data_IF_867582752698
#
_entry.id   IF_867582752698
#
_cell.length_a   1.000
_cell.length_b   1.000
_cell.length_c   1.000
_cell.angle_alpha   90.00
_cell.angle_beta   90.00
_cell.angle_gamma   90.00
#
_symmetry.space_group_name_H-M   'P 1'
#
loop_
_entity.id
_entity.type
_entity.pdbx_description
1 polymer ?
#
# COMPACT_ATOMS: atom_id res chain seq x y z
N UNK A 1 -7.86 4.19 19.66
CA UNK A 1 -6.32 3.80 18.82
C UNK A 1 -6.16 3.16 20.07
N UNK A 2 -5.62 2.10 19.68
CA UNK A 2 -5.26 0.92 21.29
C UNK A 2 -3.77 0.43 20.49
N UNK A 3 -3.16 1.20 19.20
CA UNK A 3 -1.65 1.48 19.44
C UNK A 3 -1.28 2.74 19.32
N UNK A 4 -0.10 2.85 19.22
CA UNK A 4 1.03 4.09 18.72
C UNK A 4 1.08 4.36 17.38
N UNK A 5 1.22 5.47 16.43
CA UNK A 5 1.53 5.77 15.15
C UNK A 5 2.21 6.53 14.94
N UNK A 6 3.18 6.14 14.24
CA UNK A 6 4.52 7.27 13.94
C UNK A 6 5.08 7.03 12.49
N UNK A 7 5.25 8.52 11.72
CA UNK A 7 5.74 8.27 10.28
C UNK A 7 6.78 8.35 10.25
N UNK A 8 7.45 8.05 9.56
CA UNK A 8 8.67 7.77 8.99
C UNK A 8 8.94 8.05 7.43
N UNK A 9 10.35 8.92 7.30
CA UNK A 9 10.48 8.78 5.78
C UNK A 9 12.12 8.75 5.84
N UNK A 10 12.35 7.76 4.84
CA UNK A 10 13.46 7.67 3.92
C UNK A 10 13.71 8.15 2.76
N UNK A 11 15.01 8.66 3.02
CA UNK A 11 15.52 9.55 1.12
C UNK A 11 16.75 8.70 0.79
N UNK A 12 16.11 7.94 -0.07
CA UNK A 12 17.34 6.80 -0.95
C UNK A 12 18.33 7.39 -1.93
N UNK A 13 18.19 8.51 -1.83
CA UNK A 13 18.65 8.88 -2.95
C UNK A 13 20.41 8.72 -2.66
N UNK A 14 20.94 8.76 -3.92
CA UNK A 14 20.81 8.33 -5.09
C UNK A 14 19.91 7.45 -5.80
N UNK A 15 20.21 6.24 -5.15
CA UNK A 15 20.19 4.86 -5.60
C UNK A 15 18.27 4.51 -5.80
N UNK A 16 17.88 5.25 -5.23
CA UNK A 16 16.12 5.81 -5.89
C UNK A 16 16.02 7.16 -5.94
N UNK A 17 14.33 7.41 -6.56
CA UNK A 17 14.14 8.89 -7.31
C UNK A 17 13.60 9.51 -6.11
N UNK A 18 12.40 9.13 -5.58
CA UNK A 18 11.95 9.46 -4.49
C UNK A 18 11.92 9.01 -3.06
N UNK A 19 11.47 10.11 -1.88
CA UNK A 19 11.62 9.82 -1.01
C UNK A 19 10.02 8.75 -0.49
N UNK A 20 10.58 7.98 0.01
CA UNK A 20 9.47 7.35 0.67
C UNK A 20 8.71 6.96 2.26
N UNK A 21 7.65 7.03 1.97
CA UNK A 21 6.77 7.27 3.60
C UNK A 21 6.22 6.00 3.89
N UNK A 22 6.28 5.59 5.30
CA UNK A 22 5.45 4.76 5.71
C UNK A 22 4.84 5.30 7.43
N UNK A 23 4.19 4.54 7.91
CA UNK A 23 4.23 4.63 9.39
C UNK A 23 4.28 3.09 10.03
N UNK A 24 4.69 3.35 11.19
CA UNK A 24 4.57 2.43 12.38
C UNK A 24 3.77 2.47 13.04
N UNK A 25 3.35 1.05 13.49
CA UNK A 25 2.08 1.18 14.55
C UNK A 25 2.58 0.10 15.47
N UNK A 26 2.74 0.37 17.24
CA UNK A 26 3.30 -0.47 18.05
C UNK A 26 2.19 -0.54 19.25
N UNK A 27 2.12 -1.69 19.92
CA UNK A 27 0.93 -1.81 20.73
C UNK A 27 1.00 -0.89 22.18
N UNK A 28 0.30 -0.19 22.72
CA UNK A 28 0.36 0.79 23.45
C UNK A 28 0.71 0.51 25.38
N UNK A 29 0.00 -0.95 25.11
CA UNK A 29 0.34 -1.45 26.42
C UNK A 29 1.46 -2.16 26.47
N UNK A 30 2.86 -1.46 26.75
CA UNK A 30 4.60 -1.95 26.78
C UNK A 30 4.21 -3.76 27.28
N UNK A 31 4.41 -4.46 26.95
CA UNK A 31 4.85 -5.64 27.31
C UNK A 31 5.92 -5.45 28.65
N UNK A 32 5.54 -5.72 29.48
CA UNK A 32 6.15 -6.04 30.82
C UNK A 32 6.83 -7.78 30.20
N UNK A 33 8.73 -7.50 30.37
CA UNK A 33 8.73 -8.45 30.43
C UNK A 33 8.71 -10.22 31.21
N UNK A 34 7.65 -10.33 31.12
CA UNK A 34 7.34 -11.46 32.07
C UNK A 34 8.12 -12.65 31.16
N UNK A 35 9.55 -12.63 31.33
CA UNK A 35 10.00 -13.70 31.11
C UNK A 35 9.55 -15.14 29.68
N UNK A 36 9.50 -13.86 28.76
CA UNK A 36 9.48 -14.74 27.23
C UNK A 36 10.14 -15.85 27.49
N UNK A 37 9.69 -17.55 27.70
CA UNK A 37 9.97 -18.26 27.43
C UNK A 37 10.79 -18.44 25.79
N UNK A 38 11.72 -18.41 25.75
CA UNK A 38 13.13 -18.95 24.22
C UNK A 38 12.17 -19.68 22.74
N UNK A 39 10.64 -19.30 23.01
CA UNK A 39 9.74 -20.17 22.17
C UNK A 39 8.76 -19.60 21.45
N UNK A 40 8.78 -18.12 21.50
CA UNK A 40 7.94 -17.21 20.99
C UNK A 40 9.06 -17.07 19.68
N UNK A 41 7.66 -16.89 18.25
CA UNK A 41 8.08 -16.53 17.61
C UNK A 41 7.46 -14.97 17.31
N UNK A 42 8.60 -13.78 16.78
CA UNK A 42 8.14 -12.49 16.74
C UNK A 42 8.48 -11.71 15.33
N UNK A 43 7.63 -11.65 15.14
CA UNK A 43 7.19 -10.87 13.90
C UNK A 43 6.79 -9.57 13.30
N UNK A 44 7.24 -8.69 12.33
CA UNK A 44 6.92 -7.29 11.70
C UNK A 44 5.91 -7.46 10.78
N UNK A 45 4.67 -6.71 10.63
CA UNK A 45 3.78 -6.84 9.88
C UNK A 45 4.26 -5.83 8.59
N UNK A 46 4.14 -5.94 7.48
CA UNK A 46 4.40 -5.04 6.38
C UNK A 46 3.09 -5.14 5.44
N UNK A 47 2.24 -3.76 5.46
CA UNK A 47 1.50 -3.82 4.50
C UNK A 47 1.78 -2.65 3.48
N UNK A 48 1.05 -3.04 2.02
CA UNK A 48 0.88 -2.77 1.08
C UNK A 48 0.07 -2.08 0.20
N UNK A 49 -0.54 -1.27 0.36
CA UNK A 49 -1.59 -0.84 -0.29
C UNK A 49 -2.12 -0.69 -1.97
N UNK A 50 -3.54 -1.02 -2.14
CA UNK A 50 -4.18 -0.79 -3.75
C UNK A 50 -3.63 0.55 -3.83
N UNK A 51 -3.90 0.53 -5.53
CA UNK A 51 -4.08 2.04 -6.56
C UNK A 51 -5.02 2.62 -6.21
N UNK A 52 -4.73 3.77 -6.22
CA UNK A 52 -5.85 4.66 -5.13
C UNK A 52 -6.30 4.58 -3.08
N UNK A 53 -5.33 4.23 -2.95
CA UNK A 53 -5.43 3.96 -1.91
C UNK A 53 -4.15 4.48 -1.11
N UNK A 54 -4.31 4.69 0.00
CA UNK A 54 -2.86 4.94 0.99
C UNK A 54 -2.48 4.30 2.24
N UNK A 55 -1.41 4.49 3.18
CA UNK A 55 -0.94 4.13 4.11
C UNK A 55 -1.90 3.56 5.54
N UNK A 56 -2.78 4.94 5.62
CA UNK A 56 -3.56 4.85 6.40
C UNK A 56 -5.01 3.84 6.25
N UNK A 57 -4.96 3.55 5.05
CA UNK A 57 -6.20 2.15 4.49
C UNK A 57 -5.94 1.09 5.73
N UNK A 58 -4.90 0.64 6.10
CA UNK A 58 -4.94 -0.53 7.15
C UNK A 58 -5.09 0.12 8.52
N UNK A 59 -5.17 1.26 8.76
CA UNK A 59 -5.23 1.24 10.35
C UNK A 59 -6.64 0.54 10.96
N UNK A 60 -7.57 0.16 10.43
CA UNK A 60 -8.94 -0.78 11.33
C UNK A 60 -8.56 -2.14 11.44
N UNK A 61 -7.47 -2.59 10.32
CA UNK A 61 -6.90 -4.30 11.19
C UNK A 61 -5.77 -4.24 11.34
N UNK A 62 -4.79 -3.34 10.99
CA UNK A 62 -3.72 -3.33 12.27
C UNK A 62 -4.42 -2.92 13.97
N UNK A 63 -5.20 -2.02 13.76
CA UNK A 63 -5.85 -1.97 15.45
C UNK A 63 -6.24 -3.07 16.08
N UNK A 64 -6.96 -3.92 15.17
CA UNK A 64 -7.28 -5.12 15.31
C UNK A 64 -6.42 -6.11 15.69
N UNK A 65 -5.41 -6.30 14.90
CA UNK A 65 -4.36 -7.21 14.97
C UNK A 65 -2.85 -7.25 16.34
N UNK A 66 -2.89 -5.77 16.22
CA UNK A 66 -2.46 -5.24 17.71
C UNK A 66 -2.76 -5.73 18.71
N UNK A 67 -4.35 -5.69 19.31
CA UNK A 67 -5.30 -5.90 20.33
C UNK A 67 -4.96 -7.34 20.37
N UNK A 68 -4.70 -8.11 19.60
CA UNK A 68 -4.93 -10.10 20.15
C UNK A 68 -3.36 -10.47 19.90
N UNK A 69 -2.24 -9.49 20.97
CA UNK A 69 -1.04 -9.69 20.53
C UNK A 69 0.00 -10.89 20.80
N UNK A 70 -1.01 -12.56 21.27
CA UNK A 70 -0.20 -13.37 21.46
C UNK A 70 -1.78 -14.26 20.48
N UNK A 71 -1.15 -14.70 18.95
CA UNK A 71 -1.76 -15.95 18.38
C UNK A 71 -1.02 -17.21 18.86
N UNK A 72 -2.49 -17.59 19.70
CA UNK A 72 -1.67 -19.31 19.72
C UNK A 72 -2.21 -20.32 18.90
N UNK A 73 -1.10 -20.84 18.30
CA UNK A 73 -1.54 -21.82 17.19
C UNK A 73 -1.62 -23.11 18.10
N UNK A 74 -2.06 -23.95 16.87
CA UNK A 74 -2.71 -25.46 17.71
C UNK A 74 -0.98 -26.18 17.91
N UNK A 75 -0.04 -25.54 17.73
CA UNK A 75 1.44 -26.27 17.49
C UNK A 75 2.55 -25.46 18.66
N UNK A 76 1.88 -25.31 19.54
CA UNK A 76 3.02 -24.95 20.46
C UNK A 76 3.85 -23.81 20.78
N UNK A 77 3.92 -22.72 19.70
CA UNK A 77 4.77 -21.63 19.68
C UNK A 77 3.71 -20.66 19.40
N UNK A 78 3.92 -19.52 20.20
CA UNK A 78 2.97 -18.60 20.26
C UNK A 78 3.26 -17.71 19.29
N UNK A 79 2.83 -17.04 18.47
CA UNK A 79 3.07 -15.74 17.32
C UNK A 79 2.68 -14.20 18.24
N UNK A 80 4.10 -13.93 17.84
CA UNK A 80 4.16 -12.47 18.31
C UNK A 80 4.37 -11.63 17.73
N UNK A 81 2.93 -10.63 17.34
CA UNK A 81 3.06 -9.34 16.59
C UNK A 81 3.89 -8.56 17.35
N UNK A 82 4.95 -7.93 16.77
CA UNK A 82 5.82 -6.64 17.74
C UNK A 82 5.13 -5.06 17.43
N UNK A 83 4.87 -5.05 15.80
CA UNK A 83 4.64 -4.38 15.13
C UNK A 83 4.46 -4.14 13.77
N UNK A 84 3.38 -3.51 13.47
CA UNK A 84 3.14 -3.38 11.99
C UNK A 84 3.65 -1.93 11.45
N UNK A 85 4.26 -2.24 9.72
CA UNK A 85 4.53 -1.48 8.82
C UNK A 85 3.64 -1.19 8.06
N UNK A 86 2.89 0.09 7.55
CA UNK A 86 2.08 0.27 5.96
C UNK A 86 2.93 1.82 5.15
N UNK A 87 3.51 1.49 4.10
CA UNK A 87 4.05 2.24 3.09
C UNK A 87 3.45 2.46 2.32
N UNK A 88 4.04 3.33 1.68
CA UNK A 88 3.03 4.49 1.35
C UNK A 88 3.97 4.68 -0.46
N UNK A 89 3.02 4.43 -1.57
CA UNK A 89 3.63 4.54 -2.75
C UNK A 89 4.33 5.91 -3.26
N UNK A 90 4.90 6.33 -3.70
CA UNK A 90 5.66 8.33 -3.79
C UNK A 90 4.68 8.76 -4.64
N UNK A 91 3.37 8.37 -5.49
CA UNK A 91 2.52 9.57 -5.90
C UNK A 91 1.20 9.61 -5.53
N UNK A 92 1.12 8.55 -4.31
CA UNK A 92 -0.41 8.35 -3.35
C UNK A 92 -0.32 9.33 -1.68
N UNK A 93 -1.09 9.11 -1.54
CA UNK A 93 -1.75 9.85 -0.57
C UNK A 93 -0.86 10.96 -0.08
N UNK A 94 -0.30 10.90 1.60
CA UNK A 94 0.96 12.19 1.39
C UNK A 94 2.54 12.26 0.69
N UNK A 95 2.69 10.99 0.89
CA UNK A 95 3.44 10.98 -0.58
C UNK A 95 4.06 11.87 -1.89
N UNK A 96 2.53 12.09 -2.03
CA UNK A 96 2.28 12.45 -3.73
C UNK A 96 2.73 14.22 -3.15
N UNK A 97 2.33 14.58 -2.38
CA UNK A 97 2.69 16.12 -1.97
C UNK A 97 3.75 16.27 -1.30
N UNK A 98 4.90 15.24 -0.89
CA UNK A 98 6.19 15.14 0.08
C UNK A 98 6.66 15.49 -1.95
N UNK A 99 6.50 14.63 -2.91
CA UNK A 99 7.44 14.32 -4.03
C UNK A 99 6.78 15.37 -5.15
N UNK A 100 5.83 16.19 -4.57
CA UNK A 100 5.38 16.97 -5.80
C UNK A 100 6.48 17.39 -6.63
N UNK A 101 7.34 18.15 -6.28
CA UNK A 101 8.29 18.56 -7.41
C UNK A 101 8.91 17.66 -8.20
N UNK A 102 9.53 16.64 -7.45
CA UNK A 102 10.34 14.89 -8.33
C UNK A 102 9.37 14.84 -9.16
N UNK A 103 8.27 14.33 -8.90
CA UNK A 103 7.15 13.84 -9.95
C UNK A 103 6.83 15.04 -10.62
N UNK A 104 6.75 15.97 -10.58
CA UNK A 104 6.27 17.29 -11.95
C UNK A 104 7.88 17.29 -12.28
N UNK A 105 9.11 16.99 -12.26
CA UNK A 105 10.42 17.03 -13.00
C UNK A 105 10.46 15.85 -14.23
N UNK A 106 9.92 14.28 -13.72
CA UNK A 106 9.98 13.44 -14.52
C UNK A 106 9.07 13.50 -16.05
N UNK A 107 10.15 13.29 -17.00
CA UNK A 107 10.08 12.89 -18.08
C UNK A 107 10.00 11.31 -18.31
N UNK A 108 10.28 10.62 -17.54
CA UNK A 108 9.94 8.92 -17.58
C UNK A 108 8.73 8.58 -17.23
N UNK A 109 7.71 9.38 -16.63
CA UNK A 109 6.29 8.70 -16.99
C UNK A 109 6.12 8.32 -15.37
N UNK A 110 4.21 8.07 -15.25
CA UNK A 110 4.24 8.15 -13.72
C UNK A 110 4.99 6.81 -12.88
N UNK A 111 5.08 7.08 -11.49
CA UNK A 111 4.70 5.56 -11.09
C UNK A 111 4.83 4.45 -10.98
N UNK A 112 5.59 3.62 -11.93
CA UNK A 112 5.25 2.07 -12.50
C UNK A 112 4.94 1.23 -11.21
N UNK A 113 4.74 -0.14 -11.25
CA UNK A 113 4.69 -1.26 -10.41
C UNK A 113 5.90 -1.28 -9.96
N UNK A 114 6.88 -1.69 -10.51
CA UNK A 114 8.45 -2.18 -10.08
C UNK A 114 9.24 -0.69 -9.55
N UNK A 115 8.37 0.65 -10.05
CA UNK A 115 9.25 2.07 -8.81
C UNK A 115 8.45 2.07 -7.70
N UNK A 116 6.98 1.33 -7.57
CA UNK A 116 6.75 0.95 -6.32
C UNK A 116 7.48 -0.05 -5.50
N UNK A 117 7.55 -1.02 -6.09
CA UNK A 117 8.44 -2.05 -5.49
C UNK A 117 9.45 -1.67 -5.21
N UNK A 118 10.38 -1.20 -5.92
CA UNK A 118 11.81 -0.59 -5.57
C UNK A 118 11.72 0.27 -4.44
N UNK A 119 10.33 1.45 -4.16
CA UNK A 119 10.57 2.58 -3.07
C UNK A 119 10.14 1.44 -1.91
N UNK A 120 9.58 0.54 -2.18
CA UNK A 120 9.20 -0.48 -0.40
C UNK A 120 10.29 -0.94 0.10
N UNK A 121 11.51 -1.84 -1.29
CA UNK A 121 12.62 -2.00 -0.97
C UNK A 121 13.61 -1.18 -0.35
N UNK A 122 13.55 0.16 -0.83
CA UNK A 122 14.32 1.46 -0.11
C UNK A 122 14.34 1.45 1.13
N UNK A 123 12.64 1.77 1.38
CA UNK A 123 12.34 1.86 2.75
C UNK A 123 12.39 0.92 3.65
N UNK A 124 12.26 -0.84 3.14
CA UNK A 124 12.70 -0.98 4.75
C UNK A 124 14.12 -1.82 4.20
N UNK A 125 15.04 -1.55 3.28
CA UNK A 125 16.63 -1.28 3.72
C UNK A 125 17.15 -0.18 4.48
N UNK A 126 16.47 1.12 4.51
CA UNK A 126 16.88 2.93 4.94
C UNK A 126 16.71 2.76 6.18
N UNK A 127 16.48 1.62 7.41
CA UNK A 127 16.47 1.52 8.67
C UNK A 127 15.58 2.95 8.69
N UNK A 128 13.79 2.97 8.77
CA UNK A 128 13.28 4.48 8.71
C UNK A 128 13.49 4.67 10.83
N UNK A 129 13.70 5.96 11.24
CA UNK A 129 13.74 6.16 12.47
C UNK A 129 14.79 5.36 13.21
N UNK A 130 15.53 5.04 12.79
CA UNK A 130 16.86 3.89 13.20
C UNK A 130 15.95 2.03 13.17
N UNK A 131 14.88 1.67 12.85
CA UNK A 131 14.83 0.91 13.13
C UNK A 131 15.32 -0.46 12.23
N UNK A 132 15.84 -0.92 12.06
CA UNK A 132 16.52 -2.45 11.20
C UNK A 132 15.83 -2.99 11.00
N UNK A 133 14.90 -2.86 10.02
CA UNK A 133 13.43 -4.13 9.54
C UNK A 133 14.08 -4.93 8.64
N UNK A 134 15.49 -5.09 8.26
CA UNK A 134 15.90 -6.43 7.31
C UNK A 134 16.37 -7.56 8.48
N UNK A 135 16.76 -6.95 9.76
CA UNK A 135 16.82 -7.75 10.69
C UNK A 135 15.85 -8.41 11.23
N UNK A 136 14.54 -8.17 10.90
CA UNK A 136 13.05 -8.69 11.58
C UNK A 136 13.17 -10.17 10.64
N UNK A 137 11.80 -10.37 11.21
CA UNK A 137 11.17 -11.45 10.39
C UNK A 137 9.75 -11.05 9.78
N UNK A 138 9.72 -10.84 8.58
CA UNK A 138 9.08 -9.81 7.83
C UNK A 138 7.15 -10.49 7.53
N UNK A 139 6.33 -10.41 7.62
CA UNK A 139 5.31 -11.20 7.25
C UNK A 139 4.70 -9.52 5.97
N UNK A 140 4.56 -10.13 5.00
CA UNK A 140 4.44 -9.16 4.10
C UNK A 140 3.14 -9.31 3.57
N UNK A 141 2.11 -7.99 3.29
CA UNK A 141 0.24 -8.24 3.54
C UNK A 141 -0.16 -7.30 2.47
N UNK A 142 -0.13 -7.62 0.95
CA UNK A 142 -0.34 -6.29 -0.53
C UNK A 142 -1.75 -6.93 -0.18
N UNK A 143 -2.48 -5.56 -0.55
CA UNK A 143 -3.88 -5.30 -1.28
C UNK A 143 -3.85 -4.80 -2.89
N UNK A 144 -4.22 -5.98 -3.60
CA UNK A 144 -4.57 -5.50 -4.84
C UNK A 144 -3.54 -5.67 -5.77
N UNK A 145 -3.08 -4.29 -6.17
CA UNK A 145 -2.13 -4.10 -6.71
C UNK A 145 -0.98 -4.09 -5.69
N UNK A 146 -0.86 -3.88 -4.63
CA UNK A 146 0.23 -3.90 -3.42
C UNK A 146 0.66 -5.44 -3.56
N UNK A 147 -0.20 -6.46 -3.34
CA UNK A 147 0.02 -7.89 -3.38
C UNK A 147 1.01 -8.30 -4.71
N UNK A 148 0.99 -7.20 -6.27
CA UNK A 148 1.64 -7.81 -7.02
C UNK A 148 3.35 -7.08 -6.55
N UNK A 149 3.20 -6.41 -5.88
CA UNK A 149 4.61 -5.95 -5.29
C UNK A 149 5.53 -7.15 -4.46
N UNK A 150 4.76 -8.03 -3.97
CA UNK A 150 5.61 -9.39 -3.60
C UNK A 150 6.27 -9.65 -4.00
N UNK A 151 5.52 -10.39 -5.36
CA UNK A 151 7.15 -11.49 -6.31
C UNK A 151 8.07 -10.64 -6.54
N UNK A 152 7.97 -8.99 -6.59
CA UNK A 152 8.94 -8.53 -6.91
C UNK A 152 10.72 -8.31 -5.68
N UNK A 153 9.41 -8.20 -4.43
CA UNK A 153 10.61 -7.90 -3.13
C UNK A 153 10.62 -9.23 -2.61
N UNK A 154 10.37 -10.22 -3.14
CA UNK A 154 11.00 -11.67 -2.48
C UNK A 154 12.14 -12.09 -3.73
N UNK A 155 12.37 -11.21 -5.18
CA UNK A 155 13.23 -11.59 -5.73
C UNK A 155 14.60 -11.02 -6.00
N UNK A 156 14.15 -9.53 -5.16
CA UNK A 156 15.16 -8.42 -4.93
C UNK A 156 16.58 -9.07 -3.88
N UNK A 157 17.67 -8.33 -4.50
CA UNK A 157 19.01 -8.44 -3.42
C UNK A 157 19.61 -6.93 -3.46
N UNK A 158 20.14 -7.18 -1.96
CA UNK A 158 20.30 -8.03 -1.16
C UNK A 158 18.61 -9.01 -0.26
N UNK A 159 18.89 -9.95 -0.52
CA UNK A 159 17.75 -10.82 0.35
C UNK A 159 16.58 -10.35 1.93
N UNK A 160 15.49 -9.64 1.53
CA UNK A 160 14.85 -9.59 2.99
C UNK A 160 14.60 -11.42 3.62
N UNK A 161 14.34 -10.76 4.89
CA UNK A 161 13.77 -11.88 5.66
C UNK A 161 12.26 -12.16 6.06
N UNK A 162 11.89 -12.38 4.31
CA UNK A 162 10.58 -12.56 4.85
C UNK A 162 9.99 -14.25 5.02
N UNK A 163 9.18 -13.97 6.49
CA UNK A 163 8.86 -15.26 6.78
C UNK A 163 7.53 -15.68 6.07
N UNK A 164 6.40 -15.35 5.82
CA UNK A 164 5.12 -15.18 4.58
C UNK A 164 4.68 -14.00 4.14
N UNK A 165 4.10 -14.33 3.37
CA UNK A 165 3.05 -13.10 2.54
C UNK A 165 1.95 -13.25 2.62
N UNK A 166 0.87 -12.55 2.24
CA UNK A 166 -0.44 -12.80 2.32
C UNK A 166 -1.02 -12.00 1.30
N UNK A 167 -1.36 -12.73 -0.47
CA UNK A 167 -2.06 -11.80 -1.24
C UNK A 167 -3.25 -11.38 -1.32
N UNK A 168 -3.80 -10.38 -0.88
CA UNK A 168 -5.29 -9.92 -0.42
C UNK A 168 -5.92 -9.47 -2.07
N UNK A 169 -6.62 -10.28 -2.60
CA UNK A 169 -7.51 -9.74 -3.28
C UNK A 169 -6.40 -9.51 -4.51
N UNK A 170 -5.27 -10.44 -5.10
CA UNK A 170 -4.72 -9.79 -6.26
C UNK A 170 -5.15 -9.31 -7.84
N UNK A 171 -5.10 -8.34 -7.92
CA UNK A 171 -5.74 -7.20 -8.62
C UNK A 171 -5.53 -8.89 -10.13
N UNK A 172 -6.04 -9.23 -10.89
CA UNK A 172 -6.86 -9.92 -11.86
C UNK A 172 -5.33 -9.70 -13.53
N UNK A 173 -4.65 -8.98 -13.25
CA UNK A 173 -2.97 -9.05 -14.02
C UNK A 173 -2.26 -10.02 -13.72
N UNK A 174 -2.61 -10.91 -12.98
CA UNK A 174 -1.77 -11.94 -13.13
C UNK A 174 -2.56 -13.42 -13.78
N UNK A 175 -2.39 -13.22 -14.99
CA UNK A 175 -2.79 -14.31 -15.59
C UNK A 175 -1.40 -14.25 -17.23
N UNK A 176 -1.58 -15.31 -17.63
CA UNK A 176 -0.77 -15.06 -18.97
C UNK A 176 -0.89 -14.15 -19.79
N UNK A 177 -0.53 -13.39 -20.90
CA UNK A 177 -0.85 -12.48 -21.36
C UNK A 177 -2.31 -12.54 -22.36
N UNK A 178 -3.50 -12.27 -22.16
CA UNK A 178 -4.40 -12.72 -22.76
C UNK A 178 -5.13 -11.48 -23.05
N UNK A 179 -5.84 -11.09 -23.86
CA UNK A 179 -6.63 -10.01 -24.03
C UNK A 179 -7.50 -9.53 -23.30
N UNK A 180 -7.91 -10.58 -22.64
CA UNK A 180 -9.29 -10.21 -21.43
C UNK A 180 -8.64 -9.56 -20.50
N UNK A 181 -7.38 -9.44 -19.76
CA UNK A 181 -6.39 -8.98 -18.68
C UNK A 181 -6.35 -8.03 -19.03
N UNK A 182 -5.71 -7.60 -20.29
CA UNK A 182 -5.26 -6.17 -21.17
C UNK A 182 -6.58 -5.54 -21.41
N UNK A 183 -7.70 -5.51 -21.92
CA UNK A 183 -8.86 -5.01 -21.89
C UNK A 183 -9.49 -4.83 -20.60
N UNK A 184 -9.61 -5.31 -19.49
CA UNK A 184 -10.34 -5.28 -18.26
C UNK A 184 -9.03 -4.15 -17.56
N UNK A 185 -7.75 -4.26 -17.68
CA UNK A 185 -6.92 -3.35 -17.17
C UNK A 185 -6.88 -1.80 -17.52
N UNK A 186 -7.44 -2.24 -19.53
CA UNK A 186 -7.70 -0.75 -19.68
C UNK A 186 -9.10 -0.15 -19.84
N UNK A 187 -9.90 -0.66 -19.36
CA UNK A 187 -10.83 -0.46 -18.51
C UNK A 187 -10.94 0.22 -17.43
N UNK A 188 -10.61 -0.22 -16.34
CA UNK A 188 -10.35 0.21 -15.45
C UNK A 188 -9.44 1.81 -15.63
N UNK A 189 -8.34 1.55 -16.15
CA UNK A 189 -7.59 3.11 -16.70
C UNK A 189 -8.71 4.45 -17.55
N UNK A 190 -9.41 3.74 -18.38
CA UNK A 190 -10.03 4.56 -18.66
C UNK A 190 -11.19 4.97 -17.92
N UNK A 191 -11.59 4.98 -16.70
CA UNK A 191 -12.81 4.90 -15.77
C UNK A 191 -12.06 5.69 -14.96
N UNK A 192 -10.68 5.85 -14.64
CA UNK A 192 -9.91 6.32 -14.14
C UNK A 192 -9.82 7.48 -14.47
N UNK A 193 -9.16 7.95 -15.64
CA UNK A 193 -9.19 9.32 -16.47
C UNK A 193 -10.86 9.92 -16.39
N UNK A 194 -11.74 8.98 -16.57
CA UNK A 194 -12.67 9.72 -16.69
C UNK A 194 -13.38 10.36 -15.48
N UNK A 195 -12.87 9.67 -14.00
CA UNK A 195 -13.74 10.51 -12.68
C UNK A 195 -12.98 11.81 -12.46
N UNK A 196 -13.88 12.06 -11.63
CA UNK A 196 -13.95 13.92 -11.40
C UNK A 196 -12.71 13.58 -10.39
N UNK A 197 -11.66 14.42 -9.91
CA UNK A 197 -11.12 14.40 -9.15
C UNK A 197 -10.80 15.73 -8.23
N UNK A 198 -11.35 16.63 -8.71
CA UNK A 198 -11.47 18.08 -8.00
C UNK A 198 -12.74 18.48 -7.55
N UNK A 199 -12.77 19.08 -6.64
CA UNK A 199 -14.19 19.96 -5.56
C UNK A 199 -13.80 21.10 -5.02
N UNK A 200 -14.81 21.97 -5.41
CA UNK A 200 -14.83 23.10 -4.42
C UNK A 200 -14.52 23.16 -3.38
N UNK A 201 -14.61 22.06 -2.02
CA UNK A 201 -14.38 22.04 -0.67
C UNK A 201 -14.79 20.52 -0.65
N UNK A 202 -14.06 20.13 0.56
CA UNK A 202 -14.58 19.10 1.55
C UNK A 202 -15.71 18.61 1.63
N UNK A 203 -16.96 19.14 1.57
CA UNK A 203 -18.17 18.82 1.67
C UNK A 203 -18.59 18.29 0.79
N UNK A 204 -18.72 19.15 -0.62
CA UNK A 204 -18.79 18.28 -1.68
C UNK A 204 -18.31 17.23 -2.05
N UNK A 205 -16.52 16.91 -2.23
CA UNK A 205 -16.05 15.81 -2.18
C UNK A 205 -16.44 14.94 -1.81
N UNK A 206 -16.90 15.09 -0.26
CA UNK A 206 -17.57 13.76 0.68
C UNK A 206 -19.25 13.50 -0.20
N UNK A 207 -19.84 14.43 -0.55
CA UNK A 207 -21.30 14.28 -1.35
C UNK A 207 -20.87 13.19 -2.65
N UNK A 208 -20.04 13.68 -3.51
CA UNK A 208 -19.91 13.02 -4.89
C UNK A 208 -18.99 11.77 -4.19
N UNK A 209 -18.57 11.43 -3.22
CA UNK A 209 -17.57 10.18 -2.94
C UNK A 209 -18.43 9.07 -2.26
N UNK A 210 -19.29 9.41 -1.73
CA UNK A 210 -20.39 8.48 -0.85
C UNK A 210 -21.37 8.08 -1.72
N UNK A 211 -21.91 8.70 -2.90
CA UNK A 211 -22.20 7.91 -4.15
C UNK A 211 -21.36 6.87 -4.80
N UNK A 212 -20.33 6.53 -4.87
CA UNK A 212 -19.74 6.56 -5.89
C UNK A 212 -19.90 4.56 -5.63
N UNK A 213 -19.42 3.97 -6.57
CA UNK A 213 -19.88 2.51 -6.57
C UNK A 213 -18.80 1.76 -5.67
N UNK A 214 -17.58 1.79 -5.64
CA UNK A 214 -16.89 1.63 -4.97
C UNK A 214 -16.58 1.59 -4.09
N UNK A 215 -17.13 2.05 -2.79
CA UNK A 215 -17.76 2.92 -1.54
C UNK A 215 -18.83 2.41 -1.24
N UNK A 216 -19.56 1.60 -1.93
CA UNK A 216 -20.82 1.08 -1.58
C UNK A 216 -20.19 0.11 -0.65
N UNK A 217 -20.79 -0.35 0.73
CA UNK A 217 -20.38 -1.22 1.61
C UNK A 217 -19.00 -0.95 2.59
N UNK A 218 -18.39 0.17 1.75
CA UNK A 218 -17.23 0.38 3.06
C UNK A 218 -17.85 1.13 3.71
N UNK A 219 -17.17 0.84 5.65
CA UNK A 219 -17.91 1.02 6.80
C UNK A 219 -17.91 2.46 6.78
N UNK A 220 -17.95 3.16 7.60
CA UNK A 220 -18.11 4.99 7.98
C UNK A 220 -16.66 4.89 8.30
N UNK A 221 -16.05 4.26 9.05
CA UNK A 221 -14.65 4.19 9.46
C UNK A 221 -13.15 4.64 8.45
N UNK A 222 -13.61 3.79 7.31
CA UNK A 222 -12.73 3.67 5.90
C UNK A 222 -13.30 4.66 5.12
N UNK A 223 -14.84 5.34 5.26
CA UNK A 223 -14.93 6.72 4.28
C UNK A 223 -14.37 7.73 4.89
N UNK A 224 -14.02 7.52 6.16
CA UNK A 224 -13.64 9.46 6.91
C UNK A 224 -12.11 8.73 6.62
N UNK A 225 -11.46 7.81 6.92
CA UNK A 225 -10.08 7.57 6.11
C UNK A 225 -9.49 8.20 5.26
N UNK A 226 -10.33 7.52 3.76
CA UNK A 226 -10.41 8.19 2.75
C UNK A 226 -10.13 9.52 2.72
N UNK A 227 -11.62 10.19 3.03
CA UNK A 227 -11.89 11.78 3.17
C UNK A 227 -10.49 12.48 3.72
N UNK A 228 -9.80 11.60 4.51
CA UNK A 228 -8.88 12.66 5.41
C UNK A 228 -7.28 12.73 4.52
N UNK A 229 -7.07 11.18 3.98
CA UNK A 229 -6.01 10.68 3.64
C UNK A 229 -5.72 10.99 1.96
N UNK A 230 -7.21 10.61 1.28
CA UNK A 230 -7.00 10.19 -0.20
C UNK A 230 -7.34 12.08 -0.71
N UNK A 231 -7.71 12.96 -0.02
CA UNK A 231 -7.89 14.12 -0.38
C UNK A 231 -6.48 14.74 -0.06
N UNK A 232 -6.44 16.21 -0.58
CA UNK A 232 -5.26 17.76 -0.70
C UNK A 232 -5.90 18.72 -1.07
N UNK A 233 -5.44 19.17 -0.32
CA UNK A 233 -5.52 20.98 -0.89
C UNK A 233 -5.19 21.52 -2.00
N UNK A 234 -5.83 22.09 -2.85
CA UNK A 234 -5.32 22.66 -4.30
C UNK A 234 -4.39 23.75 -3.68
N UNK A 235 -4.02 24.12 -2.67
CA UNK A 235 -3.03 24.87 -2.11
C UNK A 235 -1.66 23.92 -2.14
N UNK A 236 -1.49 23.04 -1.70
CA UNK A 236 -0.85 21.88 -1.35
C UNK A 236 0.01 21.47 -2.79
N UNK A 237 -0.99 21.69 -4.01
CA UNK A 237 -0.47 21.27 -4.87
C UNK A 237 -0.66 22.27 -6.40
N UNK A 238 0.84 22.52 -6.70
CA UNK A 238 1.09 23.52 -8.35
C UNK A 238 -0.14 23.12 -9.24
N UNK A 239 -1.18 23.71 -9.16
CA UNK A 239 -2.88 23.59 -9.96
C UNK A 239 -2.79 25.57 -10.54
N UNK A 240 -3.19 24.69 -11.95
CA UNK A 240 -3.71 26.13 -12.57
C UNK A 240 -4.55 27.29 -11.81
N UNK A 241 -4.22 28.58 -12.38
CA UNK A 241 -4.40 29.23 -11.46
C UNK A 241 -6.07 29.83 -11.18
N UNK A 242 -7.14 29.17 -12.47
CA UNK A 242 -8.61 29.15 -12.30
C UNK A 242 -8.78 27.91 -11.18
N UNK A 243 -8.35 27.11 -10.50
CA UNK A 243 -8.93 26.51 -9.56
C UNK A 243 -8.84 27.50 -8.55
N UNK A 244 -10.41 26.78 -7.64
CA UNK A 244 -10.71 27.36 -6.50
C UNK A 244 -9.67 27.54 -5.55
N UNK A 245 -9.53 28.55 -4.61
CA UNK A 245 -8.71 28.81 -3.92
C UNK A 245 -8.71 27.70 -2.09
N UNK A 246 -9.85 27.29 -2.18
CA UNK A 246 -10.07 26.16 -1.13
C UNK A 246 -10.47 24.92 -1.32
N UNK A 247 -10.53 24.71 -2.52
CA UNK A 247 -11.19 23.21 -3.55
C UNK A 247 -10.15 22.32 -2.60
N UNK A 248 -10.23 21.11 -3.02
CA UNK A 248 -9.63 19.66 -3.05
C UNK A 248 -9.74 18.70 -3.79
N UNK A 249 -8.52 17.92 -4.45
CA UNK A 249 -8.19 17.10 -5.17
C UNK A 249 -7.46 15.86 -4.60
N UNK A 250 -7.94 14.71 -5.57
CA UNK A 250 -6.97 13.50 -5.02
C UNK A 250 -5.88 13.39 -5.08
N UNK A 251 -5.17 12.93 -4.35
CA UNK A 251 -4.09 13.08 -4.19
C UNK A 251 -3.13 12.42 -5.08
N UNK A 252 -3.30 11.09 -5.23
CA UNK A 252 -3.09 10.29 -6.23
C UNK A 252 -3.63 10.93 -7.61
N UNK A 253 -3.69 11.44 -8.79
CA UNK A 253 -3.83 12.09 -9.74
C UNK A 253 -4.58 11.05 -10.56
N UNK A 254 -5.54 11.55 -11.46
CA UNK A 254 -6.53 10.40 -12.28
C UNK A 254 -5.54 9.91 -13.61
N UNK A 255 -4.72 10.82 -14.02
CA UNK A 255 -3.32 10.41 -14.65
C UNK A 255 -2.66 9.25 -14.43
N UNK A 256 -2.19 9.25 -13.06
CA UNK A 256 -1.39 8.29 -12.40
C UNK A 256 -2.03 7.19 -12.12
N UNK A 257 -3.20 7.10 -11.99
CA UNK A 257 -3.95 6.06 -11.45
C UNK A 257 -4.26 5.33 -12.86
N UNK A 258 -4.46 6.08 -14.15
CA UNK A 258 -4.81 5.56 -15.10
C UNK A 258 -3.67 4.75 -15.73
N UNK A 259 -2.51 5.50 -15.65
CA UNK A 259 -1.26 4.99 -16.20
C UNK A 259 -0.78 3.92 -14.87
N UNK A 260 -0.84 3.55 -13.83
CA UNK A 260 -0.76 2.34 -13.13
C UNK A 260 -1.60 1.40 -13.48
N UNK A 261 -3.11 1.80 -13.78
CA UNK A 261 -3.88 0.38 -14.34
C UNK A 261 -3.26 -0.20 -16.01
N UNK A 262 -3.27 1.21 -16.61
CA UNK A 262 -2.32 0.50 -17.78
C UNK A 262 -1.01 -0.15 -17.73
N UNK A 263 0.19 0.49 -16.83
CA UNK A 263 1.22 -0.72 -16.69
C UNK A 263 1.15 -2.12 -16.27
N UNK A 264 0.02 -2.41 -14.75
CA UNK A 264 -0.64 -3.39 -14.94
C UNK A 264 -0.85 -4.19 -16.30
N UNK A 265 -1.47 -3.70 -16.74
CA UNK A 265 -1.91 -4.97 -18.13
C UNK A 265 -1.08 -4.88 -19.10
N UNK A 266 -0.15 -4.67 -19.14
CA UNK A 266 1.14 -4.55 -20.24
C UNK A 266 2.36 -5.44 -19.41
N UNK A 267 2.33 -5.44 -17.77
CA UNK A 267 3.80 -6.08 -17.42
C UNK A 267 3.75 -7.44 -17.05
N UNK A 268 4.62 -7.97 -18.19
CA UNK A 268 3.94 -9.51 -18.22
C UNK A 268 5.42 -10.04 -16.72
N UNK A 269 6.25 -9.59 -16.39
CA UNK A 269 7.42 -9.53 -15.09
C UNK A 269 6.24 -10.03 -13.89
N UNK A 270 5.44 -9.61 -13.64
CA UNK A 270 4.74 -9.87 -12.51
C UNK A 270 4.10 -11.49 -12.42
N UNK A 271 4.00 -11.67 -13.76
CA UNK A 271 3.55 -13.57 -13.70
C UNK A 271 4.72 -14.08 -13.75
N UNK A 272 5.86 -14.09 -14.09
CA UNK A 272 7.11 -14.94 -14.25
C UNK A 272 7.69 -14.45 -12.71
N UNK A 273 7.12 -13.79 -12.08
CA UNK A 273 7.79 -13.27 -10.47
C UNK A 273 6.83 -14.02 -9.43
N UNK A 274 5.44 -14.35 -10.14
CA UNK A 274 4.61 -14.69 -9.39
C UNK A 274 4.62 -16.43 -9.34
N UNK A 275 5.55 -17.07 -10.53
CA UNK A 275 5.93 -18.70 -10.73
C UNK A 275 6.72 -18.70 -9.79
N UNK A 276 8.13 -18.01 -9.74
CA UNK A 276 9.18 -17.89 -8.67
C UNK A 276 8.90 -17.66 -7.49
N UNK A 277 7.81 -16.78 -6.65
CA UNK A 277 7.36 -16.95 -5.42
C UNK A 277 6.58 -18.06 -5.15
N UNK A 278 5.73 -19.02 -6.21
CA UNK A 278 5.27 -20.18 -5.81
C UNK A 278 6.37 -21.53 -5.38
N UNK A 279 7.03 -20.84 -6.76
CA UNK A 279 8.37 -22.34 -6.47
C UNK A 279 9.09 -21.64 -5.01
N UNK A 280 9.00 -20.63 -4.41
CA UNK A 280 10.28 -20.75 -3.17
C UNK A 280 9.72 -21.18 -1.73
N UNK A 281 10.32 -21.54 -1.37
CA UNK A 281 9.96 -21.96 0.18
C UNK A 281 9.38 -20.72 0.95
N UNK A 282 9.10 -19.76 0.56
CA UNK A 282 8.07 -18.80 1.27
C UNK A 282 6.68 -19.44 1.69
N UNK A 283 6.35 -19.07 2.17
CA UNK A 283 4.88 -19.70 2.80
C UNK A 283 4.02 -18.86 2.17
N UNK A 284 2.89 -18.95 1.06
CA UNK A 284 2.17 -18.06 0.49
C UNK A 284 0.90 -18.15 0.82
N UNK A 285 0.05 -17.43 1.25
CA UNK A 285 -1.47 -17.39 1.56
C UNK A 285 -1.91 -16.33 0.53
N UNK A 286 -3.43 -17.02 -0.02
CA UNK A 286 -4.38 -16.38 -0.96
C UNK A 286 -5.44 -15.96 0.41
N UNK A 287 -5.52 -14.31 0.19
CA UNK A 287 -6.93 -14.20 0.67
C UNK A 287 -7.81 -13.40 0.01
N UNK A 288 -9.01 -14.30 -0.41
CA UNK A 288 -10.33 -14.08 -1.45
C UNK A 288 -11.15 -13.76 -0.93
N UNK A 289 -12.52 -13.05 -1.72
CA UNK A 289 -14.04 -13.00 -1.21
C UNK A 289 -14.30 -14.30 -2.36
N UNK A 290 -15.11 -14.83 -1.85
CA UNK A 290 -15.56 -16.11 -2.99
C UNK A 290 -17.14 -15.97 -3.09
N UNK A 291 -16.98 -14.83 -2.88
CA UNK A 291 -18.90 -13.78 -3.38
C UNK A 291 -18.28 -12.90 -3.43
N UNK A 292 -17.52 -12.40 -4.49
CA UNK A 292 -17.62 -11.14 -5.11
C UNK A 292 -18.54 -10.39 -5.38
N UNK A 293 -18.75 -9.10 -4.64
CA UNK A 293 -20.34 -8.02 -5.50
C UNK A 293 -19.89 -7.77 -6.70
N UNK A 294 -21.01 -8.24 -8.16
CA UNK A 294 -20.69 -7.46 -9.19
C UNK A 294 -20.42 -6.14 -9.40
N UNK A 295 -18.98 -5.21 -10.13
CA UNK A 295 -18.44 -4.32 -10.19
C UNK A 295 -18.62 -3.58 -11.50
#
# INVERSE_FOLDING_TARGET
MHCQSETFVVDPRPSYRYRVMGNRYTPKISRTATMSGNRDCHISLVFLHSVGMFKETFEPVIEILLKKPNLQPHSGSSTVIDEAWSIECPNHGKSALMNAKDIKRERGGPCSLSDFADAVYAFLRGSPGGHDLVARRLVIIGHSAGALLIPFLAQMEPKLTIHSVILAEPARAVGPDDHDSRSFMGVLSAKALARQDMWQNISQARKTLETFPMMQGWSIEARELYLRNALVSHRDQTLPKHVAPHGVTLACSRDHEGFLYKSLGLDKKVYDLMAALYGSDIPTHLLYDANPIPV
#
